data_IF_179876588131
#
_entry.id   IF_179876588131
#
_cell.length_a   1.000
_cell.length_b   1.000
_cell.length_c   1.000
_cell.angle_alpha   90.00
_cell.angle_beta   90.00
_cell.angle_gamma   90.00
#
_symmetry.space_group_name_H-M   'P 1'
#
loop_
_entity.id
_entity.type
_entity.pdbx_description
1 polymer ?
#
# COMPACT_ATOMS: atom_id res chain seq x y z
N UNK A 1 19.76 11.04 -6.65
CA UNK A 1 18.07 10.75 -6.67
C UNK A 1 17.43 11.82 -6.52
N UNK A 2 16.73 11.95 -7.34
CA UNK A 2 15.80 13.18 -7.76
C UNK A 2 14.60 12.95 -7.05
N UNK A 3 13.50 13.74 -6.65
CA UNK A 3 12.33 13.83 -5.42
C UNK A 3 11.49 12.67 -6.22
N UNK A 4 11.29 12.76 -7.79
CA UNK A 4 10.50 11.96 -8.34
C UNK A 4 10.95 10.64 -8.01
N UNK A 5 12.20 9.96 -8.40
CA UNK A 5 12.78 9.08 -8.01
C UNK A 5 12.52 7.90 -6.68
N UNK A 6 12.96 9.28 -5.47
CA UNK A 6 12.23 8.94 -3.99
C UNK A 6 10.84 8.05 -4.01
N UNK A 7 9.83 9.07 -4.62
CA UNK A 7 8.42 8.84 -4.17
C UNK A 7 8.19 7.83 -5.15
N UNK A 8 8.44 7.63 -6.36
CA UNK A 8 8.15 6.19 -6.94
C UNK A 8 9.02 5.34 -6.22
N UNK A 9 9.97 5.05 -5.72
CA UNK A 9 10.37 3.89 -4.72
C UNK A 9 9.58 4.12 -3.73
N UNK A 10 9.41 4.92 -2.78
CA UNK A 10 7.99 4.84 -2.18
C UNK A 10 6.57 3.95 -2.43
N UNK A 11 6.28 4.29 -3.16
CA UNK A 11 5.05 4.13 -4.00
C UNK A 11 5.00 2.63 -4.39
N UNK A 12 6.26 1.92 -4.89
CA UNK A 12 6.51 0.62 -5.78
C UNK A 12 6.38 -0.20 -4.28
N UNK A 13 6.85 0.29 -2.92
CA UNK A 13 6.90 -0.42 -2.07
C UNK A 13 5.92 -0.90 -1.39
N UNK A 14 4.62 0.32 -1.23
CA UNK A 14 3.41 0.73 -0.97
C UNK A 14 2.94 -0.45 -1.74
N UNK A 15 2.91 -0.45 -3.26
CA UNK A 15 2.27 -1.57 -3.62
C UNK A 15 2.76 -2.97 -3.23
N UNK A 16 3.76 -3.11 -3.09
CA UNK A 16 4.05 -4.49 -2.94
C UNK A 16 3.91 -5.42 -1.63
N UNK A 17 3.35 -4.29 -0.40
CA UNK A 17 3.02 -4.30 0.96
C UNK A 17 1.21 -4.40 0.24
N UNK A 18 0.92 -3.75 -0.15
CA UNK A 18 -0.60 -4.11 -0.44
C UNK A 18 -0.81 -5.29 -1.14
N UNK A 19 -0.01 -5.91 -1.88
CA UNK A 19 -0.32 -7.07 -3.01
C UNK A 19 0.29 -8.42 -1.44
N UNK A 20 1.47 -8.01 -0.98
CA UNK A 20 1.11 -9.21 0.06
C UNK A 20 0.20 -9.11 0.94
N UNK A 21 -0.30 -7.86 1.84
CA UNK A 21 -1.82 -7.83 2.49
C UNK A 21 -3.05 -8.83 1.98
N UNK A 22 -2.89 -8.87 0.67
CA UNK A 22 -4.20 -9.16 -0.38
C UNK A 22 -3.67 -10.90 -0.73
N UNK A 23 -2.68 -11.12 -0.41
CA UNK A 23 -2.38 -13.06 -0.41
C UNK A 23 -2.29 -13.39 0.86
N UNK A 24 -2.12 -12.15 2.06
CA UNK A 24 -2.26 -12.94 3.54
C UNK A 24 -3.89 -12.75 4.03
N UNK A 25 -4.67 -12.28 3.12
CA UNK A 25 -6.25 -12.54 3.42
C UNK A 25 -6.62 -13.31 2.44
N UNK A 26 -6.24 -13.68 1.65
CA UNK A 26 -6.24 -15.16 0.63
C UNK A 26 -6.34 -16.29 1.55
N UNK A 27 -5.05 -15.89 2.09
CA UNK A 27 -4.93 -17.31 3.18
C UNK A 27 -5.09 -16.70 4.35
N UNK A 28 -6.01 -16.30 5.11
CA UNK A 28 -5.98 -15.74 6.16
C UNK A 28 -7.29 -17.09 6.89
N UNK A 29 -6.84 -17.71 7.95
CA UNK A 29 -7.74 -18.69 9.03
C UNK A 29 -9.08 -17.37 9.55
N UNK A 30 -10.50 -18.93 9.63
CA UNK A 30 -11.30 -17.83 9.84
C UNK A 30 -10.98 -16.81 10.44
N UNK A 31 -10.51 -17.18 11.75
CA UNK A 31 -10.76 -15.91 12.84
C UNK A 31 -9.45 -14.97 12.74
N UNK A 32 -8.81 -14.94 11.65
CA UNK A 32 -8.23 -14.14 10.94
C UNK A 32 -8.70 -12.79 9.81
N UNK A 33 -9.51 -13.71 9.30
CA UNK A 33 -10.21 -12.70 8.00
C UNK A 33 -10.29 -11.27 8.27
N UNK A 34 -11.12 -11.01 9.47
CA UNK A 34 -11.42 -9.89 9.10
C UNK A 34 -10.20 -9.23 9.84
N UNK A 35 -9.33 -9.49 10.27
CA UNK A 35 -7.89 -8.39 10.48
C UNK A 35 -7.10 -8.19 9.81
N UNK A 36 -7.47 -8.89 8.41
CA UNK A 36 -6.32 -9.14 6.96
C UNK A 36 -7.03 -8.53 6.37
N UNK A 37 -8.52 -8.37 5.96
CA UNK A 37 -9.41 -7.43 5.49
C UNK A 37 -9.15 -5.75 5.83
N UNK A 38 -9.34 -5.74 7.32
CA UNK A 38 -8.74 -4.15 7.51
C UNK A 38 -7.44 -3.73 7.11
N UNK A 39 -6.65 -4.68 7.11
CA UNK A 39 -4.66 -4.53 6.86
C UNK A 39 -4.51 -3.87 5.35
N UNK A 40 -5.41 -5.22 4.62
CA UNK A 40 -5.72 -4.32 2.87
C UNK A 40 -5.83 -3.31 2.98
N UNK A 41 -7.15 -3.22 3.48
CA UNK A 41 -8.02 -1.54 3.62
C UNK A 41 -6.99 -0.63 3.94
N UNK A 42 -6.28 -0.82 4.89
CA UNK A 42 -5.16 0.16 5.98
C UNK A 42 -4.12 0.40 4.52
N UNK A 43 -3.60 -0.46 4.13
CA UNK A 43 -2.48 -0.72 2.99
C UNK A 43 -3.25 0.45 1.00
N UNK A 44 -4.21 -0.11 1.17
CA UNK A 44 -4.90 1.00 -0.09
C UNK A 44 -5.14 2.24 0.19
N UNK A 45 -5.58 2.33 1.44
CA UNK A 45 -5.68 4.07 1.51
C UNK A 45 -4.09 4.57 1.88
N UNK A 46 -2.91 3.94 2.64
CA UNK A 46 -1.46 4.21 1.97
C UNK A 46 -1.08 5.06 1.02
N UNK A 47 -1.40 3.80 -0.33
CA UNK A 47 -0.72 3.86 -1.17
C UNK A 47 -1.51 4.84 -2.42
N UNK A 48 -3.39 5.33 -1.93
CA UNK A 48 -3.99 6.43 -2.19
C UNK A 48 -3.21 7.77 -1.88
N UNK A 49 -3.10 8.28 -0.76
CA UNK A 49 -2.22 9.32 0.03
C UNK A 49 -1.39 9.16 -0.64
N UNK A 50 -0.36 8.46 -0.56
CA UNK A 50 1.07 8.62 -1.00
C UNK A 50 1.10 8.88 -2.96
N UNK A 51 0.50 8.86 -3.59
CA UNK A 51 -0.12 8.93 -5.23
C UNK A 51 -0.45 10.11 -4.80
N UNK A 52 -1.25 10.65 -4.04
CA UNK A 52 -1.86 11.96 -4.12
C UNK A 52 -0.86 13.12 -3.58
N UNK A 53 0.09 13.04 -2.50
CA UNK A 53 1.36 13.46 -2.11
C UNK A 53 2.08 13.64 -3.13
N UNK A 54 2.92 12.38 -4.00
CA UNK A 54 3.91 12.31 -4.79
C UNK A 54 3.77 13.00 -6.34
N UNK A 55 2.16 13.00 -6.67
CA UNK A 55 1.46 14.38 -7.47
C UNK A 55 1.55 15.81 -6.73
N UNK A 56 1.30 16.16 -5.74
CA UNK A 56 1.34 17.35 -5.33
C UNK A 56 2.93 17.94 -5.03
N UNK A 57 4.22 17.15 -4.71
CA UNK A 57 5.46 17.17 -4.68
C UNK A 57 5.97 16.88 -5.64
N UNK A 58 5.82 16.72 -7.30
CA UNK A 58 6.40 16.34 -8.27
C UNK A 58 5.58 17.03 -9.20
N UNK A 59 4.38 17.67 -9.02
CA UNK A 59 3.90 18.58 -9.89
C UNK A 59 4.72 19.69 -10.25
#
# INVERSE_FOLDING_TARGET
MEKREIWQMIIDKAKLELTLAEQDLQNAESDFVVAAAYEVVAKREKLNALICRAKKECA
#
